data_IF_800610981723
#
_entry.id   IF_800610981723
#
_cell.length_a   1.000
_cell.length_b   1.000
_cell.length_c   1.000
_cell.angle_alpha   90.00
_cell.angle_beta   90.00
_cell.angle_gamma   90.00
#
_symmetry.space_group_name_H-M   'P 1'
#
loop_
_entity.id
_entity.type
_entity.pdbx_description
1 polymer ?
#
# COMPACT_ATOMS: atom_id res chain seq x y z
N UNK A 1 -10.77 -8.77 14.04
CA UNK A 1 -9.84 -7.94 14.17
C UNK A 1 -10.31 -6.45 13.35
N UNK A 2 -9.33 -5.10 13.61
CA UNK A 2 -9.86 -4.42 13.43
C UNK A 2 -9.03 -4.20 11.72
N UNK A 3 -8.36 -5.07 11.24
CA UNK A 3 -7.48 -4.74 10.10
C UNK A 3 -8.66 -5.72 8.81
N UNK A 4 -9.96 -6.19 9.74
CA UNK A 4 -10.98 -6.76 8.30
C UNK A 4 -11.83 -5.40 7.98
N UNK A 5 -12.02 -4.60 7.97
CA UNK A 5 -12.50 -3.36 7.61
C UNK A 5 -11.93 -3.20 6.24
N UNK A 6 -13.44 -2.87 5.25
CA UNK A 6 -12.93 -3.09 4.15
C UNK A 6 -12.35 -1.61 3.22
N UNK A 7 -11.89 -1.26 2.36
CA UNK A 7 -11.66 -0.52 2.05
C UNK A 7 -12.50 0.55 1.74
N UNK A 8 -13.64 0.32 0.88
CA UNK A 8 -14.91 0.54 0.83
C UNK A 8 -15.43 1.55 1.97
N UNK A 9 -15.92 0.49 2.72
CA UNK A 9 -16.32 1.02 3.58
C UNK A 9 -15.21 2.13 4.67
N UNK A 10 -14.21 2.23 4.71
CA UNK A 10 -13.15 3.23 4.95
C UNK A 10 -13.36 4.37 4.15
N UNK A 11 -13.29 4.11 2.51
CA UNK A 11 -13.72 5.52 1.85
C UNK A 11 -15.24 5.81 2.17
N UNK A 12 -16.44 5.32 2.54
CA UNK A 12 -17.36 5.37 2.67
C UNK A 12 -17.74 6.87 4.28
N UNK A 13 -16.96 5.91 5.18
CA UNK A 13 -16.61 6.69 6.36
C UNK A 13 -16.19 8.59 6.10
N UNK A 14 -14.64 8.11 5.03
CA UNK A 14 -14.02 9.49 5.06
C UNK A 14 -14.81 10.16 4.44
N UNK A 15 -15.79 10.19 3.37
CA UNK A 15 -16.08 11.06 2.76
C UNK A 15 -17.42 11.58 3.73
N UNK A 16 -18.37 10.51 4.60
CA UNK A 16 -18.75 11.69 5.82
C UNK A 16 -17.78 11.94 6.85
N UNK A 17 -16.93 12.04 7.20
CA UNK A 17 -15.84 13.23 7.42
C UNK A 17 -15.34 12.83 8.55
N UNK A 18 -15.00 11.17 8.48
CA UNK A 18 -14.16 10.21 9.51
C UNK A 18 -12.99 10.41 9.32
N UNK A 19 -12.05 11.40 9.92
CA UNK A 19 -10.69 11.27 9.80
C UNK A 19 -9.70 10.38 9.99
N UNK A 20 -10.09 9.46 10.59
CA UNK A 20 -9.35 7.93 11.46
C UNK A 20 -9.72 6.93 10.32
N UNK A 21 -11.00 7.10 10.38
CA UNK A 21 -10.92 6.10 8.51
C UNK A 21 -10.20 6.57 7.33
N UNK A 22 -9.89 7.67 7.57
CA UNK A 22 -8.98 8.37 6.40
C UNK A 22 -7.74 8.08 6.60
N UNK A 23 -7.28 8.44 7.93
CA UNK A 23 -5.61 7.84 8.10
C UNK A 23 -5.51 6.60 8.39
N UNK A 24 -6.27 5.38 8.36
CA UNK A 24 -6.34 3.96 8.10
C UNK A 24 -6.07 3.38 6.42
N UNK A 25 -7.25 4.23 5.55
CA UNK A 25 -7.08 4.08 4.19
C UNK A 25 -5.94 4.41 3.87
N UNK A 26 -5.48 6.22 4.22
CA UNK A 26 -4.22 6.05 3.52
C UNK A 26 -2.91 5.32 3.75
N UNK A 27 -2.54 4.72 5.22
CA UNK A 27 -1.85 3.83 5.93
C UNK A 27 -1.96 2.77 4.98
N UNK A 28 -3.21 2.03 4.93
CA UNK A 28 -2.86 1.14 3.88
C UNK A 28 -2.26 1.53 2.51
N UNK A 29 -2.64 2.65 1.75
CA UNK A 29 -2.34 2.85 0.87
C UNK A 29 -1.03 2.92 0.45
N UNK A 30 -0.41 3.04 1.29
CA UNK A 30 1.16 3.73 1.55
C UNK A 30 2.13 2.30 1.25
N UNK A 31 1.41 1.49 2.60
CA UNK A 31 2.18 -0.07 2.56
C UNK A 31 1.96 -0.47 1.57
N UNK A 32 1.03 -0.54 0.83
CA UNK A 32 0.65 -1.42 -0.95
C UNK A 32 1.76 -0.75 -1.98
N UNK A 33 1.72 0.31 -1.56
CA UNK A 33 2.68 1.34 -2.58
C UNK A 33 4.03 1.07 -2.23
N UNK A 34 4.45 0.72 -0.87
CA UNK A 34 5.61 0.68 -0.63
C UNK A 34 6.59 -0.81 -1.14
N UNK A 35 5.60 -1.69 -0.68
CA UNK A 35 5.56 -3.05 -1.27
C UNK A 35 5.79 -2.99 -2.58
N UNK A 36 4.62 -2.53 -3.83
CA UNK A 36 5.18 -2.32 -4.97
C UNK A 36 6.31 -1.50 -5.74
N UNK A 37 6.78 -0.74 -4.77
CA UNK A 37 7.96 0.02 -4.57
C UNK A 37 9.55 -1.14 -4.73
N UNK A 38 9.00 -1.45 -3.73
CA UNK A 38 10.19 -2.86 -3.11
C UNK A 38 10.38 -4.31 -4.33
N UNK A 39 9.20 -4.35 -4.35
CA UNK A 39 8.96 -5.55 -6.02
C UNK A 39 9.57 -5.08 -6.82
N UNK A 40 9.34 -3.80 -7.59
CA UNK A 40 10.14 -3.23 -8.85
C UNK A 40 11.48 -2.85 -8.16
N UNK A 41 11.97 -2.72 -7.48
CA UNK A 41 13.67 -2.40 -7.15
C UNK A 41 14.44 -4.19 -7.12
N UNK A 42 13.32 -4.84 -6.09
CA UNK A 42 14.18 -6.22 -6.66
C UNK A 42 14.52 -6.62 -7.48
N UNK A 43 12.97 -6.28 -8.22
CA UNK A 43 13.52 -7.33 -9.99
C UNK A 43 15.05 -5.97 -10.74
N UNK A 44 14.42 -5.09 -10.31
CA UNK A 44 15.64 -4.41 -11.09
C UNK A 44 17.09 -4.92 -10.84
N UNK A 45 17.14 -5.06 -9.37
CA UNK A 45 18.37 -5.76 -8.98
C UNK A 45 18.57 -7.05 -9.47
N UNK A 46 17.67 -7.79 -9.57
CA UNK A 46 18.01 -9.19 -9.88
C UNK A 46 18.22 -9.17 -11.65
N UNK A 47 17.82 -8.05 -12.44
CA UNK A 47 17.92 -7.96 -13.62
C UNK A 47 19.68 -7.46 -13.46
N UNK A 48 19.85 -7.07 -12.78
CA UNK A 48 21.04 -6.27 -12.87
C UNK A 48 22.66 -6.92 -12.53
N UNK A 49 22.09 -8.10 -11.49
CA UNK A 49 23.31 -9.36 -11.61
C UNK A 49 22.67 -10.19 -12.47
N UNK A 50 22.04 -10.11 -13.22
CA UNK A 50 22.25 -11.29 -14.81
C UNK A 50 22.88 -10.89 -15.46
N UNK A 51 22.72 -9.17 -15.82
CA UNK A 51 23.49 -8.43 -16.27
C UNK A 51 24.92 -8.32 -16.29
N UNK A 52 24.87 -8.55 -15.09
CA UNK A 52 26.70 -8.32 -14.63
C UNK A 52 27.96 -10.02 -14.63
N UNK A 53 26.60 -10.67 -14.86
CA UNK A 53 27.72 -11.68 -15.37
C UNK A 53 28.17 -12.12 -16.55
#
# INVERSE_FOLDING_TARGET
MPDDISDELLMARTAAGDRAAFDVLAGRYLLRLRRAALRVLGDAAAAEDVAQD
#
